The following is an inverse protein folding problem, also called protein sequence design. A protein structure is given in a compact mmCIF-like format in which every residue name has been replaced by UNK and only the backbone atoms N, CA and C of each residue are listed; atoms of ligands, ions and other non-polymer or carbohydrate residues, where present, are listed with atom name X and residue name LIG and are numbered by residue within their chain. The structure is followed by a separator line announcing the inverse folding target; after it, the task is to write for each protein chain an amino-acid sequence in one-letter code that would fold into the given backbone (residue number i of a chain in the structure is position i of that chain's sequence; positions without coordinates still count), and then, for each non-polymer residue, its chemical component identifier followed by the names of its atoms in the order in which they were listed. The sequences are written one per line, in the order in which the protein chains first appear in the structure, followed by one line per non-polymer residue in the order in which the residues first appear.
data_IF_530519999418
#
_entry.id   IF_530519999418
#
_cell.length_a   1.000
_cell.length_b   1.000
_cell.length_c   1.000
_cell.angle_alpha   90.00
_cell.angle_beta   90.00
_cell.angle_gamma   90.00
#
_symmetry.space_group_name_H-M   'P 1'
#
loop_
_entity.id
_entity.type
_entity.pdbx_description
1 polymer ?
#
# COMPACT_ATOMS: atom_id res chain seq x y z
N UNK A 1 -24.66 -55.14 -5.97
CA UNK A 1 -23.80 -54.63 -5.79
C UNK A 1 -22.38 -55.65 -4.72
N UNK A 2 -21.82 -56.08 -5.04
CA UNK A 2 -21.02 -56.64 -4.19
C UNK A 2 -20.24 -55.95 -3.12
N UNK A 3 -20.36 -56.95 -1.55
CA UNK A 3 -19.38 -56.46 -0.14
C UNK A 3 -18.61 -55.74 -0.44
N UNK A 4 -17.74 -55.67 -1.86
CA UNK A 4 -16.36 -55.39 -2.23
C UNK A 4 -16.29 -54.03 -2.41
N UNK A 5 -17.61 -53.06 -3.01
CA UNK A 5 -17.95 -52.43 -3.63
C UNK A 5 -17.73 -51.05 -2.39
N UNK A 6 -19.18 -51.92 -1.69
CA UNK A 6 -19.73 -50.77 -0.67
C UNK A 6 -18.12 -50.72 0.52
N UNK A 7 -17.38 -51.86 0.59
CA UNK A 7 -16.04 -51.41 1.40
C UNK A 7 -15.23 -50.38 0.47
N UNK A 8 -14.80 -50.47 -0.33
CA UNK A 8 -14.21 -49.76 -1.25
C UNK A 8 -14.91 -48.33 -1.76
N UNK A 9 -15.85 -47.86 -1.15
CA UNK A 9 -16.52 -46.38 -1.18
C UNK A 9 -16.47 -45.96 0.06
N UNK A 10 -16.71 -46.91 0.84
CA UNK A 10 -16.35 -46.61 2.58
C UNK A 10 -14.99 -46.18 2.63
N UNK A 11 -14.04 -46.83 2.38
CA UNK A 11 -12.69 -46.63 2.08
C UNK A 11 -11.87 -45.31 2.05
N UNK A 12 -12.17 -44.71 0.30
CA UNK A 12 -12.32 -43.86 -0.17
C UNK A 12 -12.65 -42.56 0.32
N UNK A 13 -14.45 -42.70 0.75
CA UNK A 13 -14.79 -41.53 1.44
C UNK A 13 -14.10 -40.92 2.51
N UNK A 14 -13.47 -42.39 3.59
CA UNK A 14 -12.60 -41.84 4.86
C UNK A 14 -11.14 -40.86 4.35
N UNK A 15 -10.96 -41.79 3.09
CA UNK A 15 -9.34 -40.77 2.80
C UNK A 15 -9.79 -39.05 2.35
N UNK A 16 -10.95 -39.21 1.72
CA UNK A 16 -11.40 -37.53 1.29
C UNK A 16 -11.75 -36.69 2.00
N UNK A 17 -12.48 -37.63 3.47
CA UNK A 17 -12.53 -36.53 4.29
C UNK A 17 -11.00 -36.21 5.53
N UNK A 18 -10.45 -37.37 5.40
CA UNK A 18 -9.36 -36.55 6.08
C UNK A 18 -8.70 -35.98 5.15
N UNK A 19 -7.99 -36.62 3.85
CA UNK A 19 -7.63 -35.24 2.88
C UNK A 19 -7.95 -33.65 3.30
N UNK A 20 -9.14 -33.42 3.30
CA UNK A 20 -10.22 -32.18 3.51
C UNK A 20 -9.41 -31.99 4.77
N UNK A 21 -9.83 -32.62 5.85
CA UNK A 21 -9.58 -32.14 7.23
C UNK A 21 -7.86 -31.61 7.60
N UNK A 22 -6.91 -32.12 6.64
CA UNK A 22 -5.63 -31.92 6.70
C UNK A 22 -5.74 -30.71 5.62
N UNK A 23 -6.36 -30.49 4.57
CA UNK A 23 -6.23 -28.97 3.70
C UNK A 23 -6.82 -28.06 4.76
N UNK A 24 -7.79 -28.20 5.48
CA UNK A 24 -8.67 -26.94 6.25
C UNK A 24 -7.93 -26.69 7.87
N UNK A 25 -6.86 -27.68 8.23
CA UNK A 25 -5.93 -27.49 9.13
C UNK A 25 -4.96 -26.72 8.77
N UNK A 26 -4.48 -26.92 7.42
CA UNK A 26 -2.96 -26.17 6.90
C UNK A 26 -3.29 -25.56 5.80
N UNK A 27 -4.61 -24.99 5.81
CA UNK A 27 -5.14 -24.01 4.78
C UNK A 27 -5.58 -22.66 5.90
N UNK A 28 -5.57 -22.73 7.03
CA UNK A 28 -5.63 -21.22 7.54
C UNK A 28 -4.05 -20.90 7.20
N UNK A 29 -4.49 -19.66 6.60
CA UNK A 29 -3.05 -18.69 6.56
C UNK A 29 -2.48 -17.48 8.18
N UNK A 30 -3.12 -17.76 8.74
CA UNK A 30 -3.61 -17.32 10.11
C UNK A 30 -2.72 -17.68 11.03
N UNK A 31 -2.31 -18.89 11.51
CA UNK A 31 -2.06 -19.88 12.99
C UNK A 31 -0.63 -19.72 13.12
N UNK A 32 0.52 -19.87 11.56
CA UNK A 32 1.73 -20.34 11.72
C UNK A 32 2.23 -19.06 11.58
N UNK A 33 1.77 -17.52 10.84
CA UNK A 33 2.38 -16.30 11.14
C UNK A 33 2.13 -15.94 12.18
N UNK A 34 1.06 -16.09 13.12
CA UNK A 34 0.55 -15.46 14.49
C UNK A 34 1.75 -15.84 15.85
N UNK A 35 2.35 -16.93 15.45
CA UNK A 35 2.99 -17.56 16.47
C UNK A 35 4.52 -17.30 16.55
N UNK A 36 4.98 -16.07 15.36
CA UNK A 36 6.36 -15.83 15.24
C UNK A 36 5.89 -14.26 15.80
N UNK A 37 5.10 -13.60 15.56
CA UNK A 37 4.09 -11.96 16.12
C UNK A 37 4.18 -12.05 17.52
N UNK A 38 3.70 -13.13 18.06
CA UNK A 38 3.14 -13.29 19.34
C UNK A 38 4.09 -13.30 20.54
N UNK A 39 4.97 -13.85 20.23
CA UNK A 39 6.07 -13.97 20.93
C UNK A 39 7.22 -12.63 21.20
N UNK A 40 7.08 -11.73 20.69
CA UNK A 40 7.81 -10.47 20.51
C UNK A 40 6.72 -9.22 20.90
N UNK A 41 5.51 -10.06 20.82
CA UNK A 41 4.62 -8.67 21.44
C UNK A 41 4.29 -9.06 23.15
N UNK A 42 4.41 -10.49 23.43
CA UNK A 42 4.32 -10.71 24.81
C UNK A 42 5.00 -9.53 25.88
N UNK A 43 6.42 -8.79 25.57
CA UNK A 43 7.11 -8.38 26.30
C UNK A 43 7.18 -6.55 26.58
N UNK A 44 5.84 -6.65 25.78
CA UNK A 44 5.99 -4.86 26.11
C UNK A 44 5.02 -4.93 27.22
N UNK A 45 4.65 -4.01 28.59
CA UNK A 45 3.81 -3.58 29.07
C UNK A 45 2.79 -2.43 28.19
N UNK A 46 1.39 -2.80 28.30
CA UNK A 46 0.22 -1.74 27.93
C UNK A 46 0.62 -0.45 28.64
N UNK A 47 1.08 0.50 27.35
CA UNK A 47 1.12 2.10 27.65
C UNK A 47 -0.16 3.13 26.36
N UNK A 48 -1.33 2.54 27.17
CA UNK A 48 -2.21 3.40 26.55
C UNK A 48 -2.58 4.71 27.57
N UNK A 49 -2.06 4.69 28.82
CA UNK A 49 -2.70 5.52 29.60
C UNK A 49 -2.02 7.06 29.85
N UNK A 50 -0.51 6.71 28.80
CA UNK A 50 0.17 8.76 29.67
C UNK A 50 0.38 9.87 28.52
N UNK A 51 -0.51 9.97 27.59
CA UNK A 51 -0.34 10.76 26.37
C UNK A 51 -1.48 11.78 26.68
N UNK A 52 -2.12 11.59 27.43
CA UNK A 52 -3.30 12.83 28.07
C UNK A 52 -2.76 14.10 29.16
N UNK A 53 -1.70 13.66 29.98
CA UNK A 53 -1.49 14.46 30.62
C UNK A 53 0.00 15.73 30.40
N UNK A 54 0.17 15.79 28.73
CA UNK A 54 0.98 16.72 28.36
C UNK A 54 0.94 17.96 28.08
N UNK A 55 -0.27 18.73 28.46
CA UNK A 55 -0.64 19.98 28.16
C UNK A 55 -0.61 20.84 29.59
N UNK A 56 -0.45 20.08 30.65
CA UNK A 56 -0.32 20.62 32.23
C UNK A 56 0.81 20.17 33.34
N UNK A 57 2.00 20.83 32.60
CA UNK A 57 2.74 21.11 33.62
C UNK A 57 3.89 21.92 33.09
N UNK A 58 4.29 22.51 32.98
CA UNK A 58 5.57 23.02 33.10
C UNK A 58 5.96 23.90 34.17
N UNK A 59 7.27 23.15 35.00
CA UNK A 59 8.02 23.37 36.08
C UNK A 59 8.27 22.28 36.83
N UNK A 60 9.55 22.18 36.73
CA UNK A 60 10.50 21.51 38.04
C UNK A 60 10.40 20.07 37.74
N UNK A 61 11.02 19.47 37.01
CA UNK A 61 12.75 18.52 37.51
C UNK A 61 13.68 18.43 36.51
N UNK A 62 14.75 19.29 36.37
CA UNK A 62 15.60 18.17 35.70
C UNK A 62 16.53 16.82 36.34
N UNK A 63 16.89 16.29 35.25
CA UNK A 63 17.70 15.12 35.70
C UNK A 63 17.01 13.86 35.94
N UNK A 64 16.72 13.40 35.03
CA UNK A 64 17.35 11.51 34.81
C UNK A 64 16.36 11.33 33.12
N UNK A 65 15.78 12.06 32.04
CA UNK A 65 15.33 12.21 30.87
C UNK A 65 16.23 11.82 29.64
N UNK A 66 17.48 11.75 30.13
CA UNK A 66 18.36 11.60 28.51
C UNK A 66 18.88 10.66 27.87
N UNK A 67 19.32 9.64 28.56
CA UNK A 67 19.58 8.44 28.70
C UNK A 67 18.52 7.66 27.54
N UNK A 68 16.86 7.46 28.01
CA UNK A 68 15.81 6.31 27.50
C UNK A 68 16.02 7.08 25.86
N UNK A 69 15.63 8.71 25.87
CA UNK A 69 15.26 9.20 24.83
C UNK A 69 15.74 8.82 23.56
N UNK A 70 17.49 9.11 23.71
CA UNK A 70 17.97 9.02 22.74
C UNK A 70 18.80 7.64 22.13
N UNK A 71 18.14 6.63 23.56
CA UNK A 71 17.90 5.07 22.65
C UNK A 71 16.90 4.64 21.85
N UNK A 72 15.48 5.43 21.86
CA UNK A 72 14.87 5.46 21.39
C UNK A 72 14.55 5.95 20.06
N UNK A 73 15.26 7.11 20.39
CA UNK A 73 15.56 8.33 18.58
C UNK A 73 16.18 7.11 17.53
N UNK A 74 17.19 6.11 18.15
CA UNK A 74 18.15 5.33 17.56
C UNK A 74 17.85 4.50 17.11
N UNK A 75 16.51 4.01 17.56
CA UNK A 75 15.97 2.30 17.20
C UNK A 75 14.90 2.78 16.02
N UNK A 76 14.65 4.23 16.17
CA UNK A 76 13.59 4.62 14.91
C UNK A 76 14.13 5.08 14.11
N UNK A 77 15.53 5.51 13.94
CA UNK A 77 16.04 6.21 12.70
C UNK A 77 16.33 4.83 12.38
N UNK A 78 17.01 3.57 13.05
CA UNK A 78 17.38 2.30 12.27
C UNK A 78 16.15 1.61 11.71
N UNK A 79 15.03 1.75 12.03
CA UNK A 79 13.88 1.32 11.47
C UNK A 79 13.46 2.18 10.19
N UNK A 80 13.46 3.25 10.08
CA UNK A 80 13.43 4.04 9.19
C UNK A 80 14.50 3.91 7.81
N UNK A 81 15.68 3.35 8.13
CA UNK A 81 17.15 3.78 7.50
C UNK A 81 16.63 2.22 6.87
N UNK A 82 15.95 1.19 7.45
CA UNK A 82 15.37 -0.38 6.90
C UNK A 82 14.45 -0.24 6.11
N UNK A 83 13.13 0.71 5.85
CA UNK A 83 11.86 0.88 5.20
C UNK A 83 12.30 0.99 4.12
N UNK A 84 13.81 2.11 3.88
CA UNK A 84 14.20 2.58 2.68
C UNK A 84 14.39 1.46 2.07
N UNK A 85 14.94 0.41 2.22
CA UNK A 85 15.06 -0.85 1.65
C UNK A 85 14.11 -2.02 0.94
N UNK A 86 12.83 -1.82 1.75
CA UNK A 86 11.46 -2.57 1.71
C UNK A 86 10.84 -1.50 0.77
N UNK A 87 10.56 -0.43 0.82
CA UNK A 87 9.47 0.43 0.66
C UNK A 87 9.53 0.32 -0.93
N UNK A 88 10.91 0.37 -1.76
CA UNK A 88 10.56 0.40 -3.32
C UNK A 88 9.99 -1.00 -4.25
N UNK A 89 10.07 -1.73 -3.14
CA UNK A 89 8.89 -3.06 -3.89
C UNK A 89 7.05 -2.94 -3.43
N UNK A 90 6.83 -1.56 -2.84
CA UNK A 90 5.60 -1.35 -3.01
C UNK A 90 5.10 -0.23 -4.15
N UNK A 91 6.38 0.19 -5.11
CA UNK A 91 6.13 1.06 -6.47
C UNK A 91 6.60 -0.05 -7.72
N UNK A 92 5.37 -0.12 -8.46
CA UNK A 92 5.62 -0.33 -9.96
C UNK A 92 6.02 1.16 -10.75
N UNK A 93 6.37 0.10 -12.02
CA UNK A 93 7.02 1.02 -13.02
C UNK A 93 6.04 1.49 -13.89
N UNK A 94 5.71 2.92 -14.63
CA UNK A 94 5.19 3.07 -15.43
C UNK A 94 5.97 3.78 -16.35
N UNK A 95 5.87 2.97 -17.77
CA UNK A 95 6.95 3.62 -18.60
C UNK A 95 5.59 4.47 -19.71
N UNK A 96 7.09 5.76 -20.38
CA UNK A 96 5.95 6.33 -21.00
C UNK A 96 6.92 6.74 -22.17
N UNK A 97 6.96 5.97 -23.21
CA UNK A 97 8.06 6.45 -24.28
C UNK A 97 9.36 5.73 -23.58
N UNK A 98 10.83 6.59 -23.44
CA UNK A 98 11.50 5.69 -22.84
C UNK A 98 11.78 6.67 -21.24
N UNK A 99 10.75 7.13 -20.84
CA UNK A 99 10.83 7.53 -19.18
C UNK A 99 9.74 6.87 -18.60
N UNK A 100 10.64 6.47 -17.33
CA UNK A 100 9.70 5.53 -16.30
C UNK A 100 9.14 6.50 -15.23
N UNK A 101 8.26 6.53 -14.51
CA UNK A 101 7.03 7.30 -13.83
C UNK A 101 6.82 5.72 -12.64
N UNK A 102 7.09 6.38 -11.16
CA UNK A 102 7.11 5.06 -10.12
C UNK A 102 5.23 5.42 -10.27
N UNK A 103 4.37 4.77 -9.54
CA UNK A 103 3.19 4.26 -9.69
C UNK A 103 3.05 3.61 -7.64
N UNK A 104 2.38 4.22 -6.63
CA UNK A 104 1.98 3.15 -6.03
C UNK A 104 0.86 2.29 -6.07
N UNK A 105 0.74 1.06 -5.55
CA UNK A 105 -0.25 0.27 -5.69
C UNK A 105 -1.19 0.32 -4.27
N UNK A 106 -2.75 1.59 -4.71
CA UNK A 106 -3.02 2.01 -3.87
C UNK A 106 -4.14 0.92 -3.18
N UNK A 107 -5.06 -0.01 -4.85
CA UNK A 107 -6.11 -0.96 -3.99
C UNK A 107 -6.24 -1.78 -4.98
N UNK A 108 -6.46 -3.13 -4.68
CA UNK A 108 -7.22 -3.96 -5.45
C UNK A 108 -8.52 -4.89 -5.14
N UNK A 109 -9.13 -4.99 -5.59
CA UNK A 109 -10.59 -5.94 -5.52
C UNK A 109 -11.20 -6.41 -6.63
N UNK A 110 -11.81 -7.59 -6.56
CA UNK A 110 -12.84 -8.11 -7.37
C UNK A 110 -13.67 -7.68 -7.85
N UNK A 111 -13.89 -7.54 -9.46
CA UNK A 111 -15.09 -7.65 -9.84
C UNK A 111 -15.76 -8.18 -10.96
N UNK A 112 -17.02 -8.18 -11.31
CA UNK A 112 -17.79 -8.56 -12.27
C UNK A 112 -16.85 -9.47 -13.12
N UNK A 113 -16.53 -8.37 -13.83
CA UNK A 113 -15.48 -8.46 -15.13
C UNK A 113 -13.83 -9.08 -14.78
N UNK A 114 -13.39 -8.89 -13.79
CA UNK A 114 -11.99 -9.48 -13.49
C UNK A 114 -11.64 -8.81 -11.73
N UNK A 115 -10.23 -8.08 -12.03
CA UNK A 115 -10.00 -7.47 -11.20
C UNK A 115 -9.89 -6.27 -11.29
N UNK A 116 -10.11 -5.37 -10.23
CA UNK A 116 -9.60 -3.51 -10.67
C UNK A 116 -8.40 -3.26 -10.21
N UNK A 117 -7.71 -2.74 -10.68
CA UNK A 117 -6.34 -2.45 -9.93
C UNK A 117 -6.61 -0.85 -9.99
N UNK A 118 -6.07 0.04 -9.04
CA UNK A 118 -5.49 1.54 -8.54
C UNK A 118 -4.58 1.82 -8.28
N UNK A 119 -3.93 2.15 -9.31
CA UNK A 119 -2.46 2.73 -9.29
C UNK A 119 -2.20 4.40 -8.71
N UNK A 120 -1.52 4.76 -7.62
CA UNK A 120 -1.88 6.20 -7.52
C UNK A 120 -0.29 6.61 -8.23
N UNK A 121 -0.45 7.67 -8.68
CA UNK A 121 1.29 8.44 -9.43
C UNK A 121 1.10 9.92 -9.20
N UNK A 122 1.87 11.03 -9.22
CA UNK A 122 1.76 12.19 -9.89
C UNK A 122 2.56 12.49 -10.53
N UNK A 123 2.65 11.81 -11.69
CA UNK A 123 2.74 12.25 -13.06
C UNK A 123 1.79 12.21 -14.13
N UNK A 124 1.83 13.41 -14.96
CA UNK A 124 0.79 13.30 -15.85
C UNK A 124 1.35 12.68 -17.50
N UNK A 125 0.64 11.98 -17.77
CA UNK A 125 1.41 11.04 -19.11
C UNK A 125 0.50 11.20 -20.18
N UNK A 126 0.69 10.64 -21.44
CA UNK A 126 0.36 10.04 -22.92
C UNK A 126 -0.50 8.60 -22.43
N UNK A 127 -1.65 8.66 -21.39
CA UNK A 127 -2.32 7.66 -21.18
C UNK A 127 -2.59 6.44 -22.26
N UNK A 128 -2.78 6.57 -23.51
CA UNK A 128 -2.95 5.81 -24.56
C UNK A 128 -1.67 4.88 -24.73
N UNK A 129 -0.30 5.29 -24.19
CA UNK A 129 1.05 5.07 -24.81
C UNK A 129 1.61 4.61 -23.39
N UNK A 130 0.89 4.44 -22.58
CA UNK A 130 1.76 3.89 -20.88
C UNK A 130 1.67 2.08 -21.15
N UNK A 131 3.06 1.68 -20.28
CA UNK A 131 2.96 0.17 -19.97
C UNK A 131 3.17 0.35 -18.34
N UNK A 132 2.24 -0.56 -17.89
CA UNK A 132 2.56 0.15 -16.34
C UNK A 132 3.29 -2.02 -16.13
N UNK A 133 4.47 -2.15 -15.78
CA UNK A 133 5.46 -3.50 -15.13
C UNK A 133 4.77 -3.71 -13.67
N UNK A 134 4.16 -4.79 -13.43
CA UNK A 134 3.71 -5.50 -12.00
C UNK A 134 5.78 -6.19 -11.49
N UNK A 135 4.98 -6.33 -10.01
CA UNK A 135 6.19 -6.85 -9.37
C UNK A 135 6.62 -8.44 -9.86
N UNK A 136 5.40 -9.34 -10.59
CA UNK A 136 5.64 -10.61 -11.22
C UNK A 136 6.06 -10.03 -12.74
N UNK A 137 6.51 -9.41 -13.42
CA UNK A 137 7.10 -9.33 -14.55
C UNK A 137 5.92 -9.32 -15.49
N UNK A 138 4.50 -9.36 -15.15
CA UNK A 138 3.42 -9.06 -16.08
C UNK A 138 3.57 -7.27 -16.20
N UNK A 139 2.50 -7.30 -17.65
CA UNK A 139 2.59 -5.81 -18.07
C UNK A 139 1.30 -5.68 -18.28
N UNK A 140 1.06 -4.79 -17.87
CA UNK A 140 -0.43 -3.80 -18.23
C UNK A 140 -0.46 -2.78 -19.11
N UNK A 141 -0.75 -2.90 -20.03
CA UNK A 141 -0.71 -1.81 -21.10
C UNK A 141 -2.31 -1.14 -21.48
N UNK A 142 -2.33 0.17 -21.40
CA UNK A 142 -3.36 0.93 -21.53
C UNK A 142 -4.29 0.99 -20.63
N UNK A 143 -4.13 1.72 -19.63
CA UNK A 143 -5.30 1.94 -18.88
C UNK A 143 -6.29 1.81 -18.88
N UNK A 144 -7.78 1.21 -17.65
CA UNK A 144 -9.21 1.45 -18.48
C UNK A 144 -9.77 3.00 -18.04
N UNK A 145 -9.13 3.49 -17.34
CA UNK A 145 -9.93 5.01 -17.13
C UNK A 145 -8.18 5.19 -16.03
N UNK A 146 -8.16 6.58 -16.19
CA UNK A 146 -7.48 7.66 -15.01
C UNK A 146 -7.83 8.81 -15.28
N UNK A 147 -8.36 8.77 -13.68
CA UNK A 147 -8.99 9.97 -13.03
C UNK A 147 -8.08 10.87 -12.13
N UNK A 148 -7.91 12.10 -12.70
CA UNK A 148 -7.55 13.10 -11.85
C UNK A 148 -8.01 13.71 -10.33
N UNK A 149 -7.27 13.58 -9.29
CA UNK A 149 -7.64 13.64 -7.55
C UNK A 149 -6.87 14.95 -7.77
N UNK A 150 -7.74 15.98 -6.19
CA UNK A 150 -6.80 16.98 -5.61
C UNK A 150 -5.99 17.07 -6.02
N UNK A 151 -5.67 17.98 -7.15
CA UNK A 151 -4.97 19.13 -7.72
C UNK A 151 -3.89 18.24 -8.30
N UNK A 152 -3.17 16.79 -8.51
CA UNK A 152 -2.31 16.48 -8.99
C UNK A 152 -1.73 15.27 -8.24
N UNK A 153 -2.85 14.20 -7.64
CA UNK A 153 -2.76 13.30 -7.57
C UNK A 153 -3.89 12.77 -8.61
N UNK A 154 -2.80 11.53 -9.03
CA UNK A 154 -3.57 10.58 -10.31
C UNK A 154 -3.73 9.19 -9.92
N UNK A 155 -4.90 8.91 -9.98
CA UNK A 155 -5.41 7.58 -10.41
C UNK A 155 -5.78 6.68 -11.38
N UNK A 156 -4.94 5.97 -11.63
CA UNK A 156 -4.70 4.97 -12.82
C UNK A 156 -5.20 3.61 -12.13
N UNK A 157 -6.77 3.58 -13.10
CA UNK A 157 -7.82 2.26 -13.02
C UNK A 157 -7.22 0.86 -14.24
N UNK A 158 -7.28 -0.16 -14.19
CA UNK A 158 -7.06 -1.11 -14.93
C UNK A 158 -8.00 -2.27 -14.52
N UNK A 159 -8.93 -2.91 -15.24
CA UNK A 159 -10.14 -4.11 -15.23
C UNK A 159 -9.11 -5.11 -15.65
N UNK A 160 -8.74 -6.19 -14.90
CA UNK A 160 -7.77 -7.19 -15.70
C UNK A 160 -8.57 -8.63 -15.27
N UNK A 161 -8.21 -9.19 -16.00
CA UNK A 161 -8.83 -10.83 -15.67
C UNK A 161 -7.68 -12.02 -14.84
N UNK A 162 -8.33 -12.36 -14.01
CA UNK A 162 -7.44 -13.22 -12.98
C UNK A 162 -7.06 -12.72 -11.38
N UNK A 163 -5.80 -13.40 -10.62
CA UNK A 163 -5.89 -13.12 -9.57
C UNK A 163 -4.49 -12.35 -10.00
N UNK A 164 -4.37 -11.24 -8.72
CA UNK A 164 -3.71 -9.85 -8.84
C UNK A 164 -3.04 -9.77 -7.75
N UNK A 165 -1.88 -8.96 -7.31
CA UNK A 165 -0.94 -8.46 -6.20
C UNK A 165 -1.91 -8.05 -5.26
N UNK A 166 -0.88 -8.28 -3.88
CA UNK A 166 -2.10 -7.87 -2.79
C UNK A 166 -1.94 -6.40 -2.69
N UNK A 167 -3.08 -5.83 -2.35
CA UNK A 167 -3.07 -4.39 -1.72
C UNK A 167 -2.35 -4.26 -0.77
N UNK A 168 -1.51 -2.74 -0.51
CA UNK A 168 -0.43 -2.85 0.14
C UNK A 168 -1.24 -2.76 1.18
N UNK A 169 -0.36 -2.85 2.89
CA UNK A 169 -0.60 -2.96 3.66
C UNK A 169 -0.83 -0.74 4.29
N UNK A 170 -2.16 -0.67 4.36
CA UNK A 170 -1.82 0.70 4.86
C UNK A 170 -2.18 0.90 6.50
N UNK A 171 -2.25 2.23 7.24
CA UNK A 171 -1.92 2.37 8.40
C UNK A 171 -2.00 3.82 8.84
N UNK A 172 -2.22 4.12 10.46
CA UNK A 172 -2.05 5.59 10.47
C UNK A 172 -0.78 6.50 10.30
N UNK A 173 -0.54 7.71 10.38
CA UNK A 173 0.83 7.72 11.25
C UNK A 173 0.32 9.14 12.01
N UNK A 174 1.03 9.11 13.10
CA UNK A 174 0.78 9.92 14.36
C UNK A 174 1.38 11.22 14.24
N UNK A 175 2.98 11.32 13.77
CA UNK A 175 3.46 12.08 13.79
C UNK A 175 4.99 12.05 12.93
N UNK A 176 5.52 10.76 13.19
CA UNK A 176 6.75 9.96 12.35
C UNK A 176 6.82 9.24 11.04
N UNK A 177 7.18 9.44 10.31
CA UNK A 177 7.23 8.59 9.06
C UNK A 177 8.05 8.63 8.07
N UNK A 178 8.01 8.11 6.98
CA UNK A 178 8.68 7.85 5.77
C UNK A 178 8.35 8.63 4.30
N UNK A 179 8.79 9.76 4.47
CA UNK A 179 8.12 10.43 2.84
C UNK A 179 9.12 10.07 1.91
N UNK A 180 8.60 9.68 0.71
CA UNK A 180 9.15 8.78 -0.46
C UNK A 180 8.59 9.71 -1.77
N UNK A 181 9.30 10.66 -2.16
CA UNK A 181 9.01 11.29 -2.94
C UNK A 181 9.60 11.17 -4.66
N UNK A 182 8.81 10.90 -5.89
CA UNK A 182 8.92 10.03 -6.59
C UNK A 182 9.84 11.13 -7.30
N UNK A 183 10.86 10.90 -7.91
CA UNK A 183 11.78 12.18 -9.18
C UNK A 183 11.77 11.54 -10.36
N UNK A 184 11.72 12.17 -11.63
CA UNK A 184 12.08 12.10 -12.70
C UNK A 184 12.53 10.80 -13.04
N UNK A 185 12.45 9.74 -14.23
CA UNK A 185 13.26 8.66 -14.56
C UNK A 185 12.98 7.59 -13.40
N UNK A 186 12.20 7.21 -12.77
CA UNK A 186 11.43 6.58 -11.84
C UNK A 186 12.60 6.21 -10.65
N UNK A 187 13.24 7.09 -10.37
CA UNK A 187 14.33 7.05 -9.23
C UNK A 187 12.95 7.82 -8.07
N UNK A 188 13.48 7.09 -6.78
CA UNK A 188 12.86 7.23 -5.51
C UNK A 188 13.76 7.78 -4.13
N UNK A 189 13.41 8.93 -4.00
CA UNK A 189 14.07 9.56 -3.14
C UNK A 189 13.05 9.47 -1.62
N UNK A 190 14.16 9.84 -0.34
CA UNK A 190 13.47 9.65 1.12
C UNK A 190 13.60 10.85 1.69
N UNK A 191 13.24 10.90 2.59
CA UNK A 191 12.87 12.10 3.75
C UNK A 191 12.20 11.50 4.87
N UNK A 192 12.42 12.31 6.13
CA UNK A 192 11.55 11.53 7.56
C UNK A 192 10.45 12.46 7.10
N UNK A 193 9.45 12.53 7.74
CA UNK A 193 8.12 12.99 7.25
C UNK A 193 7.98 13.32 8.99
N UNK A 194 7.60 14.65 9.28
CA UNK A 194 7.73 14.85 11.05
C UNK A 194 6.20 15.13 11.08
N UNK A 195 5.37 15.33 10.12
CA UNK A 195 3.80 15.66 10.26
C UNK A 195 3.40 17.22 9.23
N UNK A 196 4.32 17.24 8.82
CA UNK A 196 4.42 18.32 7.59
C UNK A 196 4.87 17.37 6.38
N UNK A 197 4.28 17.95 5.35
CA UNK A 197 4.67 17.53 4.00
C UNK A 197 5.54 19.22 3.13
N UNK A 198 6.72 18.22 3.34
CA UNK A 198 8.16 19.36 2.84
C UNK A 198 7.69 19.26 0.95
N UNK A 199 7.18 18.20 0.63
CA UNK A 199 7.55 17.94 -0.69
C UNK A 199 6.16 16.51 -1.08
N UNK A 200 5.97 16.50 -2.56
CA UNK A 200 4.66 15.59 -3.06
C UNK A 200 5.65 14.56 -2.51
N UNK A 201 4.62 13.40 -2.40
CA UNK A 201 5.25 12.23 -2.03
C UNK A 201 4.35 11.14 -1.30
N UNK A 202 4.83 9.99 -1.25
CA UNK A 202 3.96 9.05 -0.85
C UNK A 202 4.36 8.91 0.69
N UNK A 203 3.73 8.80 1.76
CA UNK A 203 4.09 8.33 3.47
C UNK A 203 3.91 7.13 4.04
N UNK A 204 4.85 6.66 4.26
CA UNK A 204 5.02 5.15 5.17
C UNK A 204 5.26 5.33 6.76
N UNK A 205 4.48 4.52 7.70
CA UNK A 205 4.53 4.80 9.11
C UNK A 205 5.58 3.74 9.68
N UNK A 206 6.14 4.01 10.32
CA UNK A 206 7.73 3.26 10.95
C UNK A 206 7.35 1.66 11.04
N UNK A 207 6.07 1.35 10.95
CA UNK A 207 5.64 0.05 10.44
C UNK A 207 5.85 -0.91 9.20
N UNK A 208 6.00 0.18 8.27
CA UNK A 208 5.68 0.06 7.22
C UNK A 208 4.93 0.44 5.84
N UNK A 209 3.31 0.20 6.75
CA UNK A 209 2.37 0.91 6.37
C UNK A 209 2.05 2.13 5.78
N UNK A 210 1.66 1.92 4.12
CA UNK A 210 1.01 3.08 3.56
C UNK A 210 0.11 4.17 4.19
N UNK A 211 0.71 5.17 4.83
CA UNK A 211 0.01 6.02 6.04
C UNK A 211 -1.14 7.21 5.33
N UNK A 212 -0.33 7.84 3.92
CA UNK A 212 -0.97 8.83 3.17
C UNK A 212 0.02 9.48 2.42
N UNK A 213 -0.57 10.48 1.34
CA UNK A 213 0.02 11.30 0.40
C UNK A 213 0.25 12.81 1.04
N UNK A 214 1.44 13.27 0.84
CA UNK A 214 1.32 14.61 1.00
C UNK A 214 1.73 15.18 -0.51
N UNK A 215 0.96 16.65 -0.49
CA UNK A 215 0.65 16.90 -1.87
C UNK A 215 0.18 18.55 -1.73
N UNK A 216 0.49 19.22 -2.23
CA UNK A 216 0.45 20.53 -2.03
C UNK A 216 1.00 21.08 -0.99
N UNK A 217 1.80 20.98 0.13
CA UNK A 217 2.03 21.28 0.97
C UNK A 217 1.22 20.16 2.40
N UNK A 218 0.07 19.62 1.73
CA UNK A 218 -1.01 19.26 2.76
C UNK A 218 -0.34 17.57 2.76
N UNK A 219 -1.00 16.87 3.67
CA UNK A 219 -1.30 15.63 4.52
C UNK A 219 -2.43 14.89 3.91
N UNK A 220 -2.62 13.75 3.33
CA UNK A 220 -4.41 12.91 3.13
C UNK A 220 -3.68 12.24 3.70
N UNK A 221 -4.39 11.59 4.53
CA UNK A 221 -4.57 9.69 5.55
C UNK A 221 -4.87 8.90 4.07
N UNK A 222 -4.38 7.87 4.24
CA UNK A 222 -4.52 6.87 3.42
C UNK A 222 -6.59 6.55 3.87
N UNK A 223 -7.25 6.13 4.67
CA UNK A 223 -8.39 5.74 5.22
C UNK A 223 -9.32 6.95 4.06
N UNK A 224 -8.79 8.58 4.22
CA UNK A 224 -9.58 9.20 2.92
C UNK A 224 -9.03 9.25 1.37
N UNK A 225 -8.15 8.59 1.69
CA UNK A 225 -7.69 8.05 -0.48
C UNK A 225 -8.54 7.23 -0.91
N UNK A 226 -8.75 5.89 0.48
CA UNK A 226 -9.26 5.12 -0.08
C UNK A 226 -10.42 4.95 -0.23
N UNK A 227 -11.34 5.84 0.44
CA UNK A 227 -12.56 6.32 0.16
C UNK A 227 -13.67 7.13 -0.55
N UNK A 228 -12.44 8.51 -0.95
CA UNK A 228 -12.73 9.26 -1.83
C UNK A 228 -12.44 9.03 -3.65
N UNK A 229 -11.08 7.85 -3.80
CA UNK A 229 -10.94 7.86 -5.05
C UNK A 229 -11.67 6.50 -5.40
N UNK A 230 -11.67 6.46 -6.84
CA UNK A 230 -12.11 7.30 -7.38
C UNK A 230 -13.04 8.24 -7.58
N UNK A 231 -14.17 7.86 -6.66
CA UNK A 231 -15.53 8.80 -6.58
C UNK A 231 -15.78 10.22 -6.04
N UNK A 232 -14.44 10.85 -5.98
CA UNK A 232 -14.29 12.31 -5.98
C UNK A 232 -13.25 13.28 -6.57
N UNK A 233 -12.49 11.69 -7.69
CA UNK A 233 -11.84 12.55 -8.62
C UNK A 233 -12.61 12.61 -10.01
N UNK A 234 -12.03 13.54 -10.66
CA UNK A 234 -12.43 13.90 -12.24
C UNK A 234 -11.67 13.01 -13.45
N UNK A 235 -12.90 12.15 -14.08
CA UNK A 235 -12.46 11.07 -15.28
C UNK A 235 -11.53 12.26 -16.13
N UNK A 236 -10.41 11.91 -16.49
CA UNK A 236 -9.72 12.73 -17.28
C UNK A 236 -8.96 11.82 -18.68
N UNK A 237 -9.06 10.18 -18.75
CA UNK A 237 -9.58 9.19 -19.93
C UNK A 237 -9.96 8.02 -19.62
N UNK A 238 -10.65 7.56 -20.78
CA UNK A 238 -11.34 6.46 -20.61
C UNK A 238 -10.76 5.81 -21.92
N UNK A 239 -10.36 4.13 -21.93
CA UNK A 239 -10.14 3.40 -23.27
C UNK A 239 -11.24 3.50 -23.90
N UNK A 240 -11.29 3.83 -25.06
CA UNK A 240 -12.11 3.43 -26.23
C UNK A 240 -13.18 4.08 -26.43
N UNK A 241 -12.91 5.56 -25.61
CA UNK A 241 -13.87 6.72 -25.53
C UNK A 241 -13.76 7.94 -26.75
N UNK A 242 -14.74 8.66 -26.73
CA UNK A 242 -15.02 9.50 -27.94
C UNK A 242 -13.88 11.10 -27.82
N UNK A 243 -13.21 11.16 -26.50
CA UNK A 243 -11.64 11.69 -26.04
C UNK A 243 -10.84 10.88 -25.68
N UNK A 244 -10.29 10.37 -26.77
CA UNK A 244 -8.80 9.82 -26.49
C UNK A 244 -7.96 10.59 -26.46
N UNK A 245 -7.83 10.72 -25.05
CA UNK A 245 -6.41 11.32 -23.76
C UNK A 245 -6.11 12.26 -24.60
N UNK A 246 -6.40 13.64 -24.82
CA UNK A 246 -5.32 14.87 -24.69
C UNK A 246 -5.45 15.89 -24.09
N UNK A 247 -5.63 15.71 -22.49
CA UNK A 247 -6.04 17.39 -21.90
C UNK A 247 -4.77 18.53 -22.16
N UNK A 248 -3.60 18.14 -22.44
CA UNK A 248 -2.95 18.99 -22.36
C UNK A 248 -3.10 20.39 -24.00
N UNK A 249 -3.88 19.89 -24.38
CA UNK A 249 -4.51 21.01 -25.16
C UNK A 249 -5.48 21.86 -25.20
N UNK A 250 -5.53 22.25 -23.70
CA UNK A 250 -6.85 23.23 -23.20
C UNK A 250 -6.51 24.02 -22.43
N UNK A 251 -5.25 24.25 -22.03
CA UNK A 251 -4.48 25.13 -20.94
C UNK A 251 -3.33 25.96 -22.30
N UNK A 252 -3.51 26.32 -23.24
CA UNK A 252 -2.60 27.30 -23.80
C UNK A 252 -3.66 28.89 -23.80
#
# INVERSE_FOLDING_TARGET
MSKLWIALTAFFGIIIVVSLAFLFIFYKPSVVTKHIIDKEIKQLPQQEVALENRTKKETNESENTTSNNKSLDQELEKRLSHLKEVIPNFFIKIKEGIVYHPGLLLKVYGTQNGTSIHILTFSSMEWQFIKTFLFDGRVLSEPNKVFFCNDGIVDINYEVKGIWPPEIPHGNVDLIGLLVIPEEKGTLQFANFEGNCTDNGFVFNPGGEFAGVCFGGKFIDSNTLYSEIPGKCQLIYKKGGEEDGNIQSKNQ
#
